data_IF_689578004401
#
_entry.id   IF_689578004401
#
_cell.length_a   1.000
_cell.length_b   1.000
_cell.length_c   1.000
_cell.angle_alpha   90.00
_cell.angle_beta   90.00
_cell.angle_gamma   90.00
#
_symmetry.space_group_name_H-M   'P 1'
#
loop_
_entity.id
_entity.type
_entity.pdbx_description
1 polymer ?
#
# COMPACT_ATOMS: atom_id res chain seq x y z
N UNK A 1 66.18 -60.31 60.25
CA UNK A 1 66.18 -59.22 59.15
C UNK A 1 65.31 -58.87 58.31
N UNK A 2 64.18 -58.17 58.57
CA UNK A 2 63.64 -57.41 57.22
C UNK A 2 63.73 -56.02 56.94
N UNK A 3 64.58 -56.24 55.44
CA UNK A 3 64.99 -55.01 54.81
C UNK A 3 63.74 -54.76 54.06
N UNK A 4 62.83 -53.45 54.57
CA UNK A 4 61.94 -52.97 54.05
C UNK A 4 62.46 -51.96 52.60
N UNK A 5 62.42 -52.06 51.54
CA UNK A 5 62.26 -51.25 50.71
C UNK A 5 61.54 -50.15 50.31
N UNK A 6 61.24 -48.84 50.60
CA UNK A 6 60.73 -47.78 50.49
C UNK A 6 61.39 -47.08 49.16
N UNK A 7 60.33 -46.95 47.98
CA UNK A 7 60.19 -46.47 46.72
C UNK A 7 59.66 -45.11 47.22
N UNK A 8 60.43 -44.26 47.08
CA UNK A 8 60.17 -42.92 47.13
C UNK A 8 59.84 -42.06 45.03
N UNK A 9 58.91 -41.60 44.98
CA UNK A 9 58.87 -41.34 44.09
C UNK A 9 58.41 -39.80 44.24
N UNK A 10 59.65 -39.52 43.92
CA UNK A 10 59.33 -37.57 43.93
C UNK A 10 58.87 -37.45 42.52
N UNK A 11 57.81 -37.49 42.40
CA UNK A 11 57.43 -36.15 40.99
C UNK A 11 57.60 -34.90 41.20
N UNK A 12 58.33 -34.04 40.25
CA UNK A 12 58.82 -32.78 40.03
C UNK A 12 57.47 -31.98 40.15
N UNK A 13 57.41 -31.01 41.14
CA UNK A 13 55.97 -30.33 41.10
C UNK A 13 56.26 -29.07 39.77
N UNK A 14 57.69 -28.75 39.66
CA UNK A 14 57.77 -28.01 38.39
C UNK A 14 57.49 -28.53 37.09
N UNK A 15 57.39 -29.69 36.70
CA UNK A 15 56.89 -30.45 35.56
C UNK A 15 55.53 -30.78 35.84
N UNK A 16 54.70 -30.86 36.79
CA UNK A 16 53.39 -30.85 36.73
C UNK A 16 52.70 -29.41 36.50
N UNK A 17 53.21 -28.64 36.80
CA UNK A 17 53.00 -26.95 36.70
C UNK A 17 53.08 -26.78 35.46
N UNK A 18 54.05 -26.92 34.81
CA UNK A 18 54.58 -26.35 33.44
C UNK A 18 53.04 -27.29 32.49
N UNK A 19 53.14 -27.97 32.74
CA UNK A 19 51.97 -28.61 31.77
C UNK A 19 50.64 -28.25 31.60
N UNK A 20 50.25 -28.18 33.33
CA UNK A 20 49.03 -27.28 33.46
C UNK A 20 48.87 -25.64 32.89
N UNK A 21 49.98 -25.03 32.87
CA UNK A 21 50.45 -23.54 32.35
C UNK A 21 50.45 -23.76 30.85
N UNK A 22 50.83 -24.66 30.43
CA UNK A 22 50.76 -24.67 28.71
C UNK A 22 49.11 -25.27 28.15
N UNK A 23 48.33 -26.37 28.54
CA UNK A 23 47.17 -26.75 28.49
C UNK A 23 46.12 -25.18 29.13
N UNK A 24 46.55 -24.57 30.04
CA UNK A 24 45.70 -23.26 30.41
C UNK A 24 45.87 -22.31 29.14
N UNK A 25 47.11 -21.77 28.41
CA UNK A 25 47.47 -21.24 27.39
C UNK A 25 46.69 -21.83 25.95
N UNK A 26 46.50 -23.18 26.13
CA UNK A 26 45.95 -23.38 24.43
C UNK A 26 44.44 -23.53 24.92
N UNK A 27 43.80 -24.15 25.77
CA UNK A 27 42.73 -23.33 26.10
C UNK A 27 42.26 -22.06 26.16
N UNK A 28 43.00 -21.59 26.41
CA UNK A 28 43.02 -19.42 25.83
C UNK A 28 42.88 -19.32 24.37
N UNK A 29 43.87 -19.92 23.80
CA UNK A 29 44.04 -19.87 22.05
C UNK A 29 42.76 -20.41 21.63
N UNK A 30 42.25 -21.41 22.05
CA UNK A 30 41.28 -22.02 21.44
C UNK A 30 40.38 -21.25 21.54
N UNK A 31 39.83 -20.92 23.10
CA UNK A 31 38.96 -19.92 23.74
C UNK A 31 38.65 -18.76 22.96
N UNK A 32 39.71 -18.02 22.71
CA UNK A 32 39.64 -16.78 21.82
C UNK A 32 39.44 -16.85 20.32
N UNK A 33 40.22 -17.99 19.60
CA UNK A 33 39.46 -18.53 18.36
C UNK A 33 38.30 -18.61 18.28
N UNK A 34 37.63 -19.38 19.03
CA UNK A 34 36.19 -19.76 18.95
C UNK A 34 35.17 -18.52 18.96
N UNK A 35 35.77 -17.66 20.06
CA UNK A 35 35.14 -16.24 20.48
C UNK A 35 35.34 -15.17 18.66
N UNK A 36 36.55 -14.95 18.60
CA UNK A 36 36.54 -14.46 17.44
C UNK A 36 35.90 -14.66 16.42
N UNK A 37 35.95 -16.20 15.80
CA UNK A 37 35.16 -16.71 14.53
C UNK A 37 33.65 -16.15 14.97
N UNK A 38 32.82 -16.41 16.43
CA UNK A 38 31.44 -16.57 16.14
C UNK A 38 31.58 -14.76 16.02
N UNK A 39 32.40 -13.98 16.34
CA UNK A 39 32.15 -12.31 16.20
C UNK A 39 31.79 -12.18 14.84
N UNK A 40 32.83 -12.65 13.96
CA UNK A 40 32.73 -12.42 12.69
C UNK A 40 31.56 -13.11 12.39
N UNK A 41 31.14 -14.23 11.98
CA UNK A 41 30.12 -14.85 12.09
C UNK A 41 29.15 -13.84 11.98
N UNK A 42 28.18 -13.34 13.50
CA UNK A 42 27.62 -12.96 13.42
C UNK A 42 27.49 -11.30 13.01
N UNK A 43 28.55 -10.41 12.64
CA UNK A 43 28.94 -9.28 11.83
C UNK A 43 28.41 -9.84 10.00
N UNK A 44 28.92 -10.78 9.68
CA UNK A 44 28.61 -11.53 8.60
C UNK A 44 27.09 -11.52 8.47
N UNK A 45 26.80 -12.58 9.54
CA UNK A 45 24.72 -12.59 9.23
C UNK A 45 24.19 -11.81 9.73
N UNK A 46 24.87 -10.65 9.89
CA UNK A 46 24.19 -9.10 10.31
C UNK A 46 24.31 -8.36 8.99
N UNK A 47 25.59 -8.13 8.02
CA UNK A 47 25.41 -7.37 6.70
C UNK A 47 24.68 -8.06 5.84
N UNK A 48 24.67 -9.45 5.96
CA UNK A 48 23.82 -10.38 4.87
C UNK A 48 22.47 -10.60 5.29
N UNK A 49 22.07 -10.02 5.92
CA UNK A 49 20.27 -10.75 6.35
C UNK A 49 19.94 -9.61 6.80
N UNK A 50 20.20 -9.17 8.26
CA UNK A 50 19.36 -8.36 9.08
C UNK A 50 19.38 -6.70 8.09
N UNK A 51 20.69 -6.20 7.83
CA UNK A 51 20.53 -4.87 7.37
C UNK A 51 19.68 -4.91 5.88
N UNK A 52 20.14 -5.81 5.15
CA UNK A 52 19.13 -5.52 3.83
C UNK A 52 17.55 -5.91 4.06
N UNK A 53 17.57 -6.82 5.19
CA UNK A 53 15.92 -6.89 5.59
C UNK A 53 15.36 -5.20 6.21
N UNK A 54 15.99 -4.95 7.01
CA UNK A 54 15.70 -3.85 7.10
C UNK A 54 15.42 -3.07 6.48
N UNK A 55 16.11 -2.69 5.08
CA UNK A 55 16.26 -1.41 4.39
C UNK A 55 14.74 -1.93 3.39
N UNK A 56 14.50 -2.99 3.23
CA UNK A 56 13.05 -3.52 2.62
C UNK A 56 12.05 -3.35 3.49
N UNK A 57 12.54 -3.51 4.51
CA UNK A 57 10.92 -2.86 5.16
C UNK A 57 10.74 -1.72 5.80
N UNK A 58 11.85 -0.96 5.15
CA UNK A 58 12.11 0.52 5.43
C UNK A 58 11.05 1.02 3.90
N UNK A 59 11.48 0.49 2.69
CA UNK A 59 10.87 0.99 1.47
C UNK A 59 9.36 0.15 2.04
N UNK A 60 9.39 -0.45 2.13
CA UNK A 60 7.69 -1.30 2.53
C UNK A 60 6.99 0.07 3.19
N UNK A 61 7.44 0.59 3.96
CA UNK A 61 7.07 1.56 4.75
C UNK A 61 6.64 2.86 3.82
N UNK A 62 7.73 3.24 3.49
CA UNK A 62 7.36 4.49 2.42
C UNK A 62 6.17 3.88 1.27
N UNK A 63 5.86 3.02 1.28
CA UNK A 63 4.89 2.51 -0.26
C UNK A 63 3.97 2.40 0.87
N UNK A 64 3.68 2.07 2.52
CA UNK A 64 2.38 1.80 2.78
C UNK A 64 1.79 3.69 2.87
N UNK A 65 2.98 4.27 2.93
CA UNK A 65 2.59 6.09 2.88
C UNK A 65 2.46 6.58 1.72
N UNK A 66 2.39 6.00 0.80
CA UNK A 66 1.68 6.60 -0.76
C UNK A 66 3.31 6.73 -1.50
N UNK A 67 4.23 6.40 -1.09
CA UNK A 67 5.98 6.92 -1.43
C UNK A 67 6.30 5.93 -2.39
N UNK A 68 5.57 5.80 -3.69
CA UNK A 68 6.32 4.56 -4.43
C UNK A 68 7.03 4.84 -5.34
N UNK A 69 7.79 6.46 -5.39
CA UNK A 69 9.13 6.69 -6.08
C UNK A 69 10.05 6.39 -5.05
N UNK A 70 9.79 5.64 -3.62
CA UNK A 70 11.13 5.19 -2.90
C UNK A 70 11.88 4.23 -3.75
N UNK A 71 13.26 4.07 -3.57
CA UNK A 71 14.46 2.76 -4.31
C UNK A 71 13.60 1.43 -3.60
N UNK A 72 13.81 0.19 -4.23
CA UNK A 72 13.76 -0.91 -3.47
C UNK A 72 15.24 -1.10 -3.47
N UNK A 73 15.89 -1.49 -2.97
CA UNK A 73 17.29 -1.78 -2.60
C UNK A 73 17.88 -3.51 -2.59
N UNK A 74 18.42 -3.87 -2.89
CA UNK A 74 19.24 -4.98 -2.97
C UNK A 74 18.10 -6.33 -4.40
N UNK A 75 17.72 -5.59 -5.40
CA UNK A 75 16.53 -5.97 -6.48
C UNK A 75 17.46 -6.82 -7.15
N UNK A 76 18.87 -6.43 -7.40
CA UNK A 76 20.08 -7.13 -7.89
C UNK A 76 20.95 -8.30 -7.29
N UNK A 77 20.33 -8.45 -6.16
CA UNK A 77 20.67 -10.07 -5.25
C UNK A 77 20.48 -11.61 -6.12
N UNK A 78 21.10 -12.26 -6.30
CA UNK A 78 20.79 -13.44 -6.10
C UNK A 78 20.26 -14.94 -5.86
N UNK A 79 19.86 -14.16 -4.25
CA UNK A 79 19.45 -14.94 -2.75
C UNK A 79 18.40 -14.86 -2.51
N UNK A 80 17.96 -14.93 -1.42
CA UNK A 80 16.42 -15.10 -1.08
C UNK A 80 16.16 -13.58 -0.71
N UNK A 81 17.15 -12.83 0.01
CA UNK A 81 16.44 -11.34 0.02
C UNK A 81 16.76 -10.88 -1.36
N UNK A 82 17.19 -11.01 -2.29
CA UNK A 82 17.02 -10.43 -3.86
C UNK A 82 15.79 -10.88 -4.29
N UNK A 83 15.01 -11.93 -4.16
CA UNK A 83 13.96 -12.86 -4.69
C UNK A 83 12.69 -11.58 -4.02
N UNK A 84 12.63 -11.55 -2.55
CA UNK A 84 12.52 -10.16 -1.71
C UNK A 84 12.21 -9.33 -2.19
N UNK A 85 13.40 -8.87 -2.45
CA UNK A 85 13.50 -7.40 -3.25
C UNK A 85 12.08 -6.83 -4.27
N UNK A 86 12.74 -8.11 -5.09
CA UNK A 86 12.17 -7.99 -6.53
C UNK A 86 10.25 -8.32 -6.79
N UNK A 87 10.23 -8.86 -5.34
CA UNK A 87 8.72 -9.42 -5.39
C UNK A 87 8.46 -7.66 -4.42
N UNK A 88 9.00 -7.18 -3.53
CA UNK A 88 8.41 -5.86 -3.24
C UNK A 88 8.02 -5.08 -4.07
N UNK A 89 8.86 -5.12 -5.52
CA UNK A 89 9.19 -4.05 -6.15
C UNK A 89 8.32 -4.25 -7.51
N UNK A 90 7.52 -5.54 -7.69
CA UNK A 90 6.65 -5.69 -8.53
C UNK A 90 5.55 -5.84 -7.87
N UNK A 91 5.41 -5.58 -6.53
CA UNK A 91 4.01 -5.26 -5.46
C UNK A 91 4.17 -3.77 -5.81
N UNK A 92 4.86 -2.87 -5.32
CA UNK A 92 4.76 -1.10 -5.45
C UNK A 92 4.39 -0.61 -6.99
N UNK A 93 4.65 -1.53 -8.27
CA UNK A 93 4.24 -1.31 -9.60
C UNK A 93 3.03 -1.56 -10.10
N UNK A 94 2.54 -2.59 -9.44
CA UNK A 94 1.08 -2.83 -9.50
C UNK A 94 0.41 -2.00 -9.12
N UNK A 95 0.59 -1.95 -7.56
CA UNK A 95 -0.26 -0.49 -6.65
C UNK A 95 -0.64 0.58 -7.03
N UNK A 96 0.75 0.62 -7.85
CA UNK A 96 1.08 2.54 -8.92
C UNK A 96 0.21 2.21 -9.82
N UNK A 97 0.00 0.68 -10.49
CA UNK A 97 -0.51 1.47 -12.25
C UNK A 97 -2.35 1.03 -11.27
N UNK A 98 -2.64 -0.13 -10.42
CA UNK A 98 -3.84 0.04 -10.12
C UNK A 98 -4.56 1.64 -9.09
N UNK A 99 -3.87 2.56 -8.63
CA UNK A 99 -4.24 3.61 -8.21
C UNK A 99 -4.11 4.85 -9.66
N UNK A 100 -3.13 4.49 -10.58
CA UNK A 100 -3.29 5.26 -11.93
C UNK A 100 -4.84 4.98 -12.42
N UNK A 101 -5.23 4.10 -12.13
CA UNK A 101 -6.47 3.38 -13.02
C UNK A 101 -7.74 4.37 -12.45
N UNK A 102 -7.51 3.74 -11.61
CA UNK A 102 -8.25 4.55 -10.59
C UNK A 102 -8.54 5.92 -10.49
N UNK A 103 -7.14 6.81 -10.57
CA UNK A 103 -7.48 7.70 -10.68
C UNK A 103 -8.35 8.45 -12.10
N UNK A 104 -7.59 7.51 -13.63
CA UNK A 104 -8.76 7.97 -14.65
C UNK A 104 -9.90 7.46 -14.53
N UNK A 105 -10.85 6.35 -14.02
CA UNK A 105 -11.94 6.91 -13.72
C UNK A 105 -12.70 7.13 -12.92
N UNK A 106 -12.49 7.95 -11.75
CA UNK A 106 -12.81 9.03 -11.14
C UNK A 106 -13.14 10.59 -12.01
N UNK A 107 -12.04 10.08 -12.70
CA UNK A 107 -11.82 11.63 -13.53
C UNK A 107 -13.06 11.23 -15.04
N UNK A 108 -12.91 10.35 -15.13
CA UNK A 108 -13.85 10.20 -16.84
C UNK A 108 -15.43 10.02 -15.47
N UNK A 109 -15.76 9.65 -14.63
CA UNK A 109 -16.93 9.60 -13.93
C UNK A 109 -17.33 11.29 -13.66
N UNK A 110 -15.98 11.49 -13.28
CA UNK A 110 -16.65 13.24 -12.64
C UNK A 110 -17.22 14.25 -13.93
N UNK A 111 -16.53 13.60 -14.87
CA UNK A 111 -16.80 14.23 -16.50
C UNK A 111 -17.94 13.82 -16.81
N UNK A 112 -18.42 12.66 -16.84
CA UNK A 112 -19.85 11.76 -17.00
C UNK A 112 -20.77 12.40 -16.55
N UNK A 113 -20.46 13.01 -14.79
CA UNK A 113 -21.49 13.07 -14.35
C UNK A 113 -21.65 15.00 -14.64
N UNK A 114 -20.70 15.46 -14.55
CA UNK A 114 -20.62 16.99 -15.06
C UNK A 114 -21.83 17.39 -16.56
N UNK A 115 -21.55 16.07 -17.22
CA UNK A 115 -22.44 16.32 -18.79
C UNK A 115 -23.67 16.03 -18.47
N UNK A 116 -24.17 14.42 -17.77
CA UNK A 116 -25.57 14.72 -17.40
C UNK A 116 -26.07 15.86 -16.32
N UNK A 117 -25.48 16.41 -15.32
CA UNK A 117 -25.86 17.61 -14.83
C UNK A 117 -26.47 18.81 -15.55
N UNK A 118 -25.69 19.12 -17.14
CA UNK A 118 -25.86 19.98 -18.29
C UNK A 118 -26.98 19.58 -19.04
N UNK A 119 -26.68 18.07 -19.41
CA UNK A 119 -28.71 17.81 -20.07
C UNK A 119 -29.55 17.97 -19.40
N UNK A 120 -29.45 17.96 -18.23
CA UNK A 120 -30.61 17.75 -16.49
C UNK A 120 -31.34 19.13 -17.05
N UNK A 121 -29.62 20.16 -16.93
CA UNK A 121 -29.89 21.55 -16.85
C UNK A 121 -30.81 22.40 -18.24
N UNK A 122 -30.61 21.89 -19.42
CA UNK A 122 -30.99 22.11 -20.57
C UNK A 122 -32.46 21.39 -21.00
N UNK A 123 -32.42 20.27 -20.58
CA UNK A 123 -34.00 19.81 -20.64
C UNK A 123 -35.02 20.60 -19.32
N UNK A 124 -34.75 20.47 -18.21
CA UNK A 124 -35.36 21.32 -17.17
C UNK A 124 -35.63 22.98 -17.80
N UNK A 125 -35.01 23.45 -18.55
CA UNK A 125 -34.97 24.85 -19.20
C UNK A 125 -35.42 24.58 -20.41
N UNK A 126 -36.24 23.75 -20.71
CA UNK A 126 -37.37 23.73 -22.05
C UNK A 126 -38.39 23.24 -21.72
N UNK A 127 -38.34 23.13 -20.27
CA UNK A 127 -40.03 22.69 -20.21
C UNK A 127 -40.93 24.12 -20.04
N UNK A 128 -41.97 24.45 -20.38
CA UNK A 128 -42.77 25.13 -20.12
C UNK A 128 -42.97 25.70 -18.30
N UNK A 129 -42.73 27.08 -17.99
CA UNK A 129 -43.21 27.71 -16.62
C UNK A 129 -44.51 27.45 -16.01
N UNK A 130 -44.81 27.48 -15.04
CA UNK A 130 -45.91 27.94 -14.34
C UNK A 130 -46.45 29.04 -14.94
N UNK A 131 -47.85 29.07 -15.25
CA UNK A 131 -48.82 30.17 -16.18
C UNK A 131 -49.96 30.10 -15.60
N UNK A 132 -50.21 30.91 -15.66
CA UNK A 132 -51.71 31.53 -15.54
C UNK A 132 -52.64 31.77 -17.13
N UNK A 133 -53.07 31.75 -17.45
CA UNK A 133 -54.08 31.73 -18.77
C UNK A 133 -55.16 32.54 -18.41
N UNK A 134 -55.84 33.54 -19.39
CA UNK A 134 -57.18 34.15 -19.76
C UNK A 134 -57.64 34.43 -21.04
N UNK A 135 -58.84 33.94 -20.82
CA UNK A 135 -59.70 33.80 -22.01
C UNK A 135 -61.26 34.22 -22.06
N UNK A 136 -60.96 35.29 -22.53
CA UNK A 136 -62.63 35.67 -22.16
C UNK A 136 -62.58 35.86 -20.09
N UNK A 137 -64.07 35.42 -19.84
CA UNK A 137 -64.05 35.15 -18.68
C UNK A 137 -63.64 34.13 -17.72
N UNK A 138 -62.84 33.03 -18.28
CA UNK A 138 -62.47 32.02 -17.52
C UNK A 138 -60.31 31.85 -17.74
N UNK A 139 -60.20 31.73 -16.49
CA UNK A 139 -59.14 31.75 -16.29
C UNK A 139 -58.73 30.42 -16.12
N UNK A 140 -57.56 30.34 -16.48
CA UNK A 140 -56.52 28.54 -16.19
C UNK A 140 -55.90 29.03 -15.72
N UNK A 141 -55.61 28.41 -14.19
CA UNK A 141 -53.90 28.58 -13.41
C UNK A 141 -52.87 26.54 -13.84
N UNK A 142 -52.10 26.54 -14.97
CA UNK A 142 -51.80 25.42 -15.38
C UNK A 142 -49.98 25.46 -13.74
N UNK A 143 -50.04 24.34 -13.15
CA UNK A 143 -49.22 24.31 -12.67
C UNK A 143 -48.50 22.68 -12.85
N UNK A 144 -47.27 22.48 -13.43
CA UNK A 144 -46.54 21.06 -14.06
C UNK A 144 -45.34 20.58 -13.01
N UNK A 145 -45.39 19.52 -12.23
CA UNK A 145 -43.93 18.99 -12.39
C UNK A 145 -43.45 18.21 -12.69
N UNK A 146 -41.73 17.97 -12.99
CA UNK A 146 -41.35 17.31 -13.39
C UNK A 146 -39.86 16.71 -12.44
N UNK A 147 -40.31 15.67 -11.79
CA UNK A 147 -39.26 14.71 -10.99
C UNK A 147 -38.41 13.73 -11.95
N UNK A 148 -37.30 13.92 -12.76
CA UNK A 148 -36.67 12.63 -13.30
C UNK A 148 -36.11 11.56 -12.57
N UNK A 149 -36.81 10.92 -12.22
CA UNK A 149 -36.31 9.43 -11.89
C UNK A 149 -34.40 9.26 -11.77
N UNK A 150 -33.96 9.84 -12.84
CA UNK A 150 -32.37 9.34 -13.57
C UNK A 150 -31.81 10.76 -13.67
N UNK A 151 -30.42 10.76 -13.61
CA UNK A 151 -29.95 12.17 -14.28
C UNK A 151 -30.79 12.73 -14.83
N UNK A 152 -31.29 12.36 -16.26
CA UNK A 152 -31.92 12.91 -17.47
C UNK A 152 -33.18 12.06 -17.07
N UNK A 153 -34.61 12.79 -17.42
CA UNK A 153 -35.71 11.98 -17.65
C UNK A 153 -36.17 11.94 -19.49
N UNK A 154 -37.13 10.84 -19.19
CA UNK A 154 -37.96 10.19 -20.56
C UNK A 154 -38.98 10.94 -20.74
N UNK A 155 -39.37 11.63 -19.84
CA UNK A 155 -40.72 12.41 -19.86
C UNK A 155 -40.74 13.64 -19.79
N UNK A 156 -41.61 14.56 -20.62
CA UNK A 156 -42.01 15.65 -20.82
C UNK A 156 -42.65 16.16 -20.49
N UNK A 157 -43.25 17.63 -20.51
CA UNK A 157 -44.75 18.07 -20.57
C UNK A 157 -44.47 19.35 -21.30
N UNK A 158 -46.02 19.61 -21.96
CA UNK A 158 -46.12 21.00 -22.51
C UNK A 158 -47.03 21.81 -22.92
N UNK A 159 -47.34 23.08 -22.95
CA UNK A 159 -48.56 23.34 -22.98
C UNK A 159 -49.13 25.05 -23.47
N UNK A 160 -49.74 25.18 -24.21
CA UNK A 160 -49.88 26.58 -25.20
C UNK A 160 -51.39 26.50 -25.24
N UNK A 161 -51.76 27.79 -25.41
CA UNK A 161 -53.25 29.09 -25.46
C UNK A 161 -53.51 28.90 -26.92
N UNK A 162 -54.48 27.96 -27.65
CA UNK A 162 -54.82 28.33 -29.11
C UNK A 162 -55.24 29.69 -29.13
N UNK A 163 -55.04 30.62 -30.15
CA UNK A 163 -56.21 31.63 -30.25
C UNK A 163 -57.44 32.00 -30.64
N UNK A 164 -58.39 30.45 -30.22
CA UNK A 164 -59.16 29.75 -30.11
C UNK A 164 -60.14 30.33 -28.17
N UNK A 165 -59.20 30.18 -27.51
CA UNK A 165 -59.43 30.17 -26.03
C UNK A 165 -59.39 29.05 -25.72
N UNK A 166 -58.72 27.86 -26.52
CA UNK A 166 -58.32 26.53 -25.93
C UNK A 166 -57.26 26.42 -25.38
N UNK A 167 -56.91 25.55 -24.15
CA UNK A 167 -55.54 25.31 -24.18
C UNK A 167 -55.65 23.77 -23.76
N UNK A 168 -54.30 23.73 -24.71
CA UNK A 168 -53.84 22.08 -25.37
C UNK A 168 -52.63 22.02 -24.06
N UNK A 169 -52.45 20.52 -23.63
CA UNK A 169 -51.27 20.44 -22.87
C UNK A 169 -51.01 18.96 -23.76
N UNK A 170 -49.76 18.59 -23.27
CA UNK A 170 -49.01 16.83 -23.58
C UNK A 170 -48.59 16.71 -22.36
N UNK A 171 -48.23 15.53 -21.60
CA UNK A 171 -47.58 14.98 -20.68
C UNK A 171 -47.05 13.24 -21.91
#
# INVERSE_FOLDING_TARGET
GESGWTLQLSMGRTAMLASLDSAMRMLGLIGGLVALLAALAVLWLSRSITVPLTELTTSAGHFANGEFDWPVPHDARGDEVGVMARALERARDSIRQQLDEIGRYATERQKLQSELDIARSIQMSMLPRDRDFASGDIRYRLRARLEPAKAVGGDFHGHFLQGDGRLWFVV
#
